data_IF_179591822358
#
_entry.id   IF_179591822358
#
_cell.length_a   1.000
_cell.length_b   1.000
_cell.length_c   1.000
_cell.angle_alpha   90.00
_cell.angle_beta   90.00
_cell.angle_gamma   90.00
#
_symmetry.space_group_name_H-M   'P 1'
#
loop_
_entity.id
_entity.type
_entity.pdbx_description
1 polymer ?
#
# COMPACT_ATOMS: atom_id res chain seq x y z
N UNK A 1 -8.32 36.93 -28.53
CA UNK A 1 -7.54 35.85 -29.23
C UNK A 1 -6.31 35.32 -28.71
N UNK A 2 -6.23 34.43 -28.30
CA UNK A 2 -5.03 33.24 -27.41
C UNK A 2 -4.36 33.82 -26.26
N UNK A 3 -4.70 32.76 -25.56
CA UNK A 3 -3.90 31.90 -24.24
C UNK A 3 -2.81 31.64 -24.59
N UNK A 4 -1.66 32.10 -24.21
CA UNK A 4 -0.40 30.61 -23.91
C UNK A 4 0.65 31.56 -23.27
N UNK A 5 1.20 31.39 -22.16
CA UNK A 5 1.84 29.96 -21.51
C UNK A 5 2.85 30.50 -20.30
N UNK A 6 2.31 29.56 -19.28
CA UNK A 6 2.78 29.84 -17.75
C UNK A 6 4.00 28.93 -18.01
N UNK A 7 5.53 29.51 -17.82
CA UNK A 7 6.69 28.57 -17.31
C UNK A 7 6.67 27.59 -17.06
N UNK A 8 6.94 26.28 -18.00
CA UNK A 8 7.23 25.08 -17.65
C UNK A 8 8.61 24.82 -17.41
N UNK A 9 8.65 24.80 -15.98
CA UNK A 9 10.17 24.19 -15.09
C UNK A 9 10.71 22.76 -15.16
N UNK A 10 11.23 22.66 -15.88
CA UNK A 10 11.50 20.61 -16.51
C UNK A 10 12.33 20.29 -15.43
N UNK A 11 12.67 20.61 -14.47
CA UNK A 11 13.98 20.42 -13.22
C UNK A 11 13.87 19.60 -12.27
N UNK A 12 12.46 19.57 -11.60
CA UNK A 12 12.32 18.92 -10.42
C UNK A 12 11.75 17.51 -10.54
N UNK A 13 11.43 16.81 -11.96
CA UNK A 13 10.78 15.72 -12.02
C UNK A 13 12.19 14.96 -11.89
N UNK A 14 13.18 15.16 -12.21
CA UNK A 14 14.60 14.22 -12.07
C UNK A 14 14.97 13.68 -10.88
N UNK A 15 14.96 14.35 -9.65
CA UNK A 15 15.44 14.24 -8.71
C UNK A 15 14.55 12.62 -8.01
N UNK A 16 13.69 12.63 -8.33
CA UNK A 16 12.81 11.22 -8.20
C UNK A 16 12.72 10.06 -8.37
N UNK A 17 13.44 10.31 -9.75
CA UNK A 17 13.20 9.36 -10.19
C UNK A 17 14.62 8.23 -10.20
N UNK A 18 15.99 9.27 -9.82
CA UNK A 18 16.78 8.30 -9.35
C UNK A 18 16.79 7.54 -7.92
N UNK A 19 16.17 7.99 -7.06
CA UNK A 19 15.86 7.56 -5.36
C UNK A 19 14.71 5.80 -5.80
N UNK A 20 13.77 6.71 -6.98
CA UNK A 20 12.99 5.06 -6.78
C UNK A 20 13.32 3.72 -7.53
N UNK A 21 14.32 4.44 -8.76
CA UNK A 21 15.16 3.22 -9.01
C UNK A 21 16.26 2.91 -8.39
N UNK A 22 16.75 2.76 -7.02
CA UNK A 22 18.14 2.33 -6.48
C UNK A 22 16.76 1.70 -5.54
N UNK A 23 16.03 1.48 -4.88
CA UNK A 23 15.34 0.41 -4.35
C UNK A 23 14.93 -0.38 -4.76
N UNK A 24 15.00 -0.94 -6.24
CA UNK A 24 14.45 -2.23 -6.73
C UNK A 24 15.70 -2.93 -7.17
N UNK A 25 16.78 -2.25 -7.61
CA UNK A 25 17.92 -3.01 -8.02
C UNK A 25 18.97 -3.99 -6.98
N UNK A 26 18.58 -4.17 -5.59
CA UNK A 26 19.43 -4.22 -4.47
C UNK A 26 18.75 -5.93 -3.86
N UNK A 27 17.73 -6.45 -4.43
CA UNK A 27 17.90 -7.93 -3.48
C UNK A 27 16.99 -9.09 -4.55
N UNK A 28 18.08 -9.07 -5.81
CA UNK A 28 18.11 -10.63 -5.91
C UNK A 28 18.98 -11.75 -5.17
N UNK A 29 19.13 -11.34 -3.92
CA UNK A 29 19.64 -11.73 -2.61
C UNK A 29 19.07 -13.08 -2.34
N UNK A 30 19.55 -13.91 -3.23
CA UNK A 30 18.86 -15.35 -2.59
C UNK A 30 17.49 -15.91 -3.05
N UNK A 31 17.45 -16.75 -3.73
CA UNK A 31 16.61 -17.77 -3.64
C UNK A 31 16.83 -18.39 -1.80
N UNK A 32 15.77 -17.52 -0.79
CA UNK A 32 16.17 -17.93 0.26
C UNK A 32 15.74 -19.84 0.41
N UNK A 33 16.58 -20.51 -0.21
CA UNK A 33 16.82 -21.10 0.09
C UNK A 33 16.44 -22.53 1.38
N UNK A 34 14.99 -22.78 1.59
CA UNK A 34 14.25 -22.84 3.25
C UNK A 34 15.52 -24.34 3.47
N UNK A 35 16.90 -23.79 4.18
CA UNK A 35 17.87 -24.80 4.98
C UNK A 35 17.24 -24.98 6.28
N UNK A 36 16.26 -26.44 6.00
CA UNK A 36 15.78 -27.18 6.70
C UNK A 36 17.27 -27.76 7.88
N UNK A 37 17.98 -26.72 8.78
CA UNK A 37 18.88 -26.69 9.63
C UNK A 37 17.94 -26.66 10.81
N UNK A 38 17.89 -28.45 11.20
CA UNK A 38 16.94 -28.70 12.68
C UNK A 38 15.64 -28.62 12.29
N UNK A 39 14.79 -29.24 12.10
CA UNK A 39 13.20 -29.02 12.72
C UNK A 39 12.77 -27.86 13.29
N UNK A 40 12.23 -26.86 12.78
CA UNK A 40 11.44 -25.64 13.04
C UNK A 40 10.78 -26.23 14.48
N UNK A 41 9.95 -26.08 15.26
CA UNK A 41 9.09 -26.56 16.39
C UNK A 41 7.58 -26.28 15.71
N UNK A 42 7.31 -24.74 14.93
CA UNK A 42 6.83 -24.21 14.09
C UNK A 42 6.41 -25.21 12.64
N UNK A 43 4.76 -26.17 13.08
CA UNK A 43 4.63 -27.28 11.78
C UNK A 43 3.91 -26.05 10.57
N UNK A 44 3.36 -24.83 11.21
CA UNK A 44 2.79 -24.11 9.84
C UNK A 44 3.18 -22.42 10.26
N UNK A 45 3.29 -21.76 8.94
CA UNK A 45 3.04 -20.12 9.15
C UNK A 45 2.50 -19.47 8.32
N UNK A 46 1.70 -18.55 9.10
CA UNK A 46 0.34 -18.07 8.37
C UNK A 46 0.67 -16.42 8.08
N UNK A 47 0.37 -16.09 7.28
CA UNK A 47 0.65 -14.25 6.45
C UNK A 47 -0.32 -14.27 6.51
N UNK A 48 -0.66 -12.82 6.62
CA UNK A 48 -1.78 -11.93 6.24
C UNK A 48 -1.65 -11.81 4.65
N UNK A 49 -2.64 -11.13 4.47
CA UNK A 49 -2.10 -10.62 2.78
C UNK A 49 -2.06 -9.07 2.87
N UNK A 50 -2.59 -8.20 3.81
CA UNK A 50 -2.47 -6.80 3.94
C UNK A 50 -1.19 -6.47 4.32
N UNK A 51 -0.09 -5.70 3.91
CA UNK A 51 0.48 -5.01 4.72
C UNK A 51 1.81 -6.21 4.89
N UNK A 52 1.78 -7.17 4.71
CA UNK A 52 2.65 -8.59 4.57
C UNK A 52 2.94 -9.17 2.84
N UNK A 53 2.07 -9.67 2.69
CA UNK A 53 2.18 -10.53 1.71
C UNK A 53 2.37 -9.17 0.54
N UNK A 54 0.97 -8.54 0.28
CA UNK A 54 0.92 -7.26 -0.24
C UNK A 54 0.92 -5.79 0.20
N UNK A 55 1.10 -4.54 -1.10
CA UNK A 55 1.27 -3.56 0.18
C UNK A 55 0.16 -3.24 1.26
N UNK A 56 0.06 -2.58 1.72
CA UNK A 56 -1.43 -1.92 3.06
C UNK A 56 -2.59 -1.47 2.15
N UNK A 57 -3.87 -2.03 2.31
CA UNK A 57 -4.46 -1.05 1.71
C UNK A 57 -5.10 0.35 2.26
N UNK A 58 -4.59 0.60 3.44
CA UNK A 58 -4.55 1.83 4.17
C UNK A 58 -3.84 2.88 3.15
N UNK A 59 -2.73 2.73 2.96
CA UNK A 59 -1.88 3.05 2.26
C UNK A 59 -2.59 3.98 1.18
N UNK A 60 -2.92 2.76 0.17
CA UNK A 60 -3.69 3.10 -1.06
C UNK A 60 -4.83 3.96 -0.76
N UNK A 61 -5.56 3.68 0.22
CA UNK A 61 -6.64 4.19 0.71
C UNK A 61 -6.57 6.15 0.54
N UNK A 62 -5.48 6.31 1.86
CA UNK A 62 -4.66 7.57 2.01
C UNK A 62 -4.38 8.63 0.86
N UNK A 63 -3.73 7.51 0.14
CA UNK A 63 -2.92 8.11 -1.17
C UNK A 63 -4.40 8.70 -2.32
N UNK A 64 -5.53 7.78 -1.93
CA UNK A 64 -6.81 7.97 -2.94
C UNK A 64 -7.48 9.60 -2.39
N UNK A 65 -7.25 9.72 -0.74
CA UNK A 65 -7.95 10.62 -0.15
C UNK A 65 -7.01 12.20 -0.87
N UNK A 66 -5.78 12.10 -0.50
CA UNK A 66 -5.21 12.82 -0.99
C UNK A 66 -5.71 13.40 -2.49
N UNK A 67 -5.77 12.59 -3.38
CA UNK A 67 -5.82 12.96 -4.84
C UNK A 67 -7.44 13.06 -5.38
N UNK A 68 -8.32 13.25 -4.18
CA UNK A 68 -9.88 13.37 -4.44
C UNK A 68 -9.99 14.55 -3.22
N UNK A 69 -9.28 14.96 -2.80
CA UNK A 69 -9.12 16.49 -1.94
C UNK A 69 -10.31 15.67 -0.80
N UNK A 70 -10.15 14.57 -0.05
CA UNK A 70 -11.17 13.85 0.84
C UNK A 70 -10.60 14.10 2.16
N UNK A 71 -11.03 14.64 3.49
CA UNK A 71 -10.46 14.57 4.56
C UNK A 71 -9.96 13.37 4.92
N UNK A 72 -8.15 13.59 5.73
CA UNK A 72 -7.56 12.42 5.98
C UNK A 72 -8.27 11.30 7.07
N UNK A 73 -8.25 9.98 6.61
CA UNK A 73 -8.78 8.94 7.51
C UNK A 73 -10.30 9.02 7.44
N UNK A 74 -11.08 9.77 6.09
CA UNK A 74 -12.60 9.26 6.13
C UNK A 74 -12.85 7.94 5.63
N UNK A 75 -12.06 7.62 4.94
CA UNK A 75 -12.40 5.88 4.31
C UNK A 75 -12.07 4.98 5.57
N UNK A 76 -10.88 5.22 6.48
CA UNK A 76 -10.51 3.97 7.59
C UNK A 76 -12.37 4.44 8.30
N UNK A 77 -12.28 6.01 8.70
CA UNK A 77 -13.47 6.05 9.56
C UNK A 77 -14.39 5.45 9.52
N UNK A 78 -14.83 5.42 8.18
CA UNK A 78 -16.14 4.97 7.36
C UNK A 78 -15.93 3.25 7.30
N UNK A 79 -14.92 2.88 7.09
CA UNK A 79 -15.31 1.07 7.43
C UNK A 79 -14.87 0.71 8.98
N UNK A 80 -14.67 1.64 9.94
CA UNK A 80 -14.61 1.43 11.44
C UNK A 80 -16.15 1.61 12.19
N UNK A 81 -16.73 2.21 11.29
CA UNK A 81 -17.90 2.89 11.51
C UNK A 81 -19.00 1.64 12.13
N UNK A 82 -19.50 2.17 13.12
CA UNK A 82 -20.44 0.76 13.66
C UNK A 82 -19.62 -0.93 13.94
N UNK A 83 -18.55 -1.18 13.89
CA UNK A 83 -18.04 -1.52 14.70
C UNK A 83 -18.20 -3.45 14.09
N UNK A 84 -18.77 -4.12 15.15
CA UNK A 84 -19.14 -5.36 14.54
C UNK A 84 -20.14 -5.70 13.58
N UNK A 85 -21.07 -4.64 13.46
CA UNK A 85 -22.64 -4.54 13.03
C UNK A 85 -21.80 -3.61 12.01
N UNK A 86 -20.71 -2.71 11.94
CA UNK A 86 -20.41 -1.97 10.18
C UNK A 86 -20.47 -2.50 9.60
N UNK A 87 -20.69 -1.28 8.49
CA UNK A 87 -20.63 -2.31 7.05
C UNK A 87 -19.22 -3.32 6.73
N UNK A 88 -17.98 -2.63 7.11
CA UNK A 88 -16.86 -3.11 6.42
C UNK A 88 -17.09 -5.04 7.31
N UNK A 89 -17.17 -5.15 8.89
CA UNK A 89 -17.57 -6.27 9.27
C UNK A 89 -18.79 -7.30 9.04
N UNK A 90 -19.68 -6.77 8.06
CA UNK A 90 -20.52 -7.21 7.43
C UNK A 90 -19.89 -7.76 6.10
N UNK A 91 -19.87 -6.91 5.14
CA UNK A 91 -18.77 -7.49 4.14
C UNK A 91 -17.91 -8.33 4.20
N UNK A 92 -16.85 -8.65 5.26
CA UNK A 92 -15.99 -9.77 5.44
C UNK A 92 -16.61 -10.89 6.21
N UNK A 93 -17.52 -10.87 6.57
CA UNK A 93 -18.51 -12.22 6.59
C UNK A 93 -19.78 -12.40 5.74
N UNK A 94 -19.64 -12.27 4.57
CA UNK A 94 -20.58 -11.91 3.10
C UNK A 94 -22.09 -12.05 3.56
N UNK A 95 -22.60 -10.58 4.41
CA UNK A 95 -24.07 -11.01 4.59
C UNK A 95 -24.17 -9.36 3.74
N UNK A 96 -23.80 -9.00 3.04
CA UNK A 96 -23.74 -8.07 1.55
C UNK A 96 -23.53 -8.43 0.42
#
# INVERSE_FOLDING_TARGET
MCVRSCFQSPRLQWVWRTAFLKHTQRRHQGSHRWTHLGGSTYRAVIFDMGGVLIPSPGRVAAEWEVQNRIPSGTILKALMEGGENGPWMRFMRAEI
#
